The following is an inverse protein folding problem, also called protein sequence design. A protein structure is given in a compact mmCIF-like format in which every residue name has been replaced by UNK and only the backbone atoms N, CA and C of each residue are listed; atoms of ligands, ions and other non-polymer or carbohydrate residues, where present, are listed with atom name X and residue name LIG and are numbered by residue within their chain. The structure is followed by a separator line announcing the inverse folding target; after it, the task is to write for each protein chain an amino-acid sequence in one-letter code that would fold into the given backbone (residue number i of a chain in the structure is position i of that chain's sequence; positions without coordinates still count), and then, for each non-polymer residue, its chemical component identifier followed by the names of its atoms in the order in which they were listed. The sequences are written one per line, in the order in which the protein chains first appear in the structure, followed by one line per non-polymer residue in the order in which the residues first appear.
data_IF_832836551978
#
_entry.id   IF_832836551978
#
_cell.length_a   1.000
_cell.length_b   1.000
_cell.length_c   1.000
_cell.angle_alpha   90.00
_cell.angle_beta   90.00
_cell.angle_gamma   90.00
#
_symmetry.space_group_name_H-M   'P 1'
#
loop_
_entity.id
_entity.type
_entity.pdbx_description
1 polymer ?
#
# COMPACT_ATOMS: atom_id res chain seq x y z
N UNK A 1 -23.74 -15.29 -27.53
CA UNK A 1 -23.65 -16.97 -27.44
C UNK A 1 -22.35 -17.32 -27.95
N UNK A 2 -21.92 -16.90 -28.87
CA UNK A 2 -20.54 -17.72 -30.20
C UNK A 2 -19.30 -17.01 -29.07
N UNK A 3 -19.33 -16.41 -27.96
CA UNK A 3 -17.68 -16.02 -27.19
C UNK A 3 -18.30 -16.89 -26.23
N UNK A 4 -19.00 -17.61 -25.08
CA UNK A 4 -19.23 -18.64 -24.89
C UNK A 4 -18.91 -19.63 -25.27
N UNK A 5 -18.79 -20.40 -26.35
CA UNK A 5 -18.33 -21.48 -27.52
C UNK A 5 -16.99 -21.45 -27.24
N UNK A 6 -16.09 -20.10 -27.33
CA UNK A 6 -14.95 -20.03 -27.55
C UNK A 6 -13.87 -20.58 -26.35
N UNK A 7 -14.83 -20.35 -25.25
CA UNK A 7 -14.38 -20.66 -23.83
C UNK A 7 -14.51 -22.05 -23.70
N UNK A 8 -15.41 -23.03 -24.23
CA UNK A 8 -15.65 -24.49 -24.16
C UNK A 8 -14.43 -25.37 -25.45
N UNK A 9 -13.53 -24.66 -26.12
CA UNK A 9 -12.68 -24.90 -26.98
C UNK A 9 -10.97 -24.15 -26.64
N UNK A 10 -11.01 -24.04 -25.43
CA UNK A 10 -9.49 -23.92 -24.74
C UNK A 10 -9.52 -24.95 -23.94
N UNK A 11 -8.44 -26.33 -24.28
CA UNK A 11 -8.71 -27.36 -23.05
C UNK A 11 -8.78 -26.71 -21.71
N UNK A 12 -9.74 -27.46 -21.18
CA UNK A 12 -9.79 -27.36 -19.47
C UNK A 12 -9.36 -28.02 -19.15
N UNK A 13 -7.97 -27.59 -18.35
CA UNK A 13 -7.06 -28.21 -17.46
C UNK A 13 -8.28 -28.16 -16.39
N UNK A 14 -9.12 -29.47 -16.76
CA UNK A 14 -10.11 -30.38 -15.62
C UNK A 14 -8.84 -31.12 -14.83
N UNK A 15 -8.51 -30.34 -13.72
CA UNK A 15 -7.34 -30.52 -12.80
C UNK A 15 -8.74 -31.39 -11.58
N UNK A 16 -8.56 -32.62 -11.74
CA UNK A 16 -9.23 -34.22 -11.32
C UNK A 16 -8.87 -33.84 -9.92
N UNK A 17 -9.64 -32.79 -9.12
CA UNK A 17 -9.46 -32.47 -8.15
C UNK A 17 -9.30 -33.29 -6.95
N UNK A 18 -9.11 -34.16 -7.00
CA UNK A 18 -9.43 -35.38 -6.07
C UNK A 18 -9.56 -37.02 -7.13
N UNK A 19 -8.43 -36.67 -7.13
CA UNK A 19 -7.92 -38.41 -7.28
C UNK A 19 -8.03 -39.30 -6.05
N UNK A 20 -8.29 -40.37 -5.70
CA UNK A 20 -8.34 -41.28 -4.61
C UNK A 20 -6.78 -40.89 -4.89
N UNK A 21 -6.20 -40.91 -3.56
CA UNK A 21 -4.45 -41.50 -3.88
C UNK A 21 -4.95 -43.69 -3.07
N UNK A 22 -5.72 -43.93 -4.20
CA UNK A 22 -5.21 -45.26 -4.48
C UNK A 22 -3.89 -45.56 -4.19
N UNK A 23 -3.31 -45.80 -3.45
CA UNK A 23 -1.59 -46.78 -3.41
C UNK A 23 -1.75 -47.32 -4.12
N UNK A 24 -0.52 -47.56 -5.13
CA UNK A 24 -0.66 -48.64 -6.39
C UNK A 24 -0.25 -49.83 -5.08
N UNK A 25 -1.12 -50.82 -5.66
CA UNK A 25 -1.26 -51.87 -4.69
C UNK A 25 -0.23 -52.60 -5.88
N UNK A 26 1.06 -52.47 -5.49
CA UNK A 26 2.51 -53.29 -5.27
C UNK A 26 2.48 -54.10 -4.01
N UNK A 27 2.28 -55.48 -4.19
CA UNK A 27 2.99 -55.88 -2.89
C UNK A 27 4.21 -56.12 -2.79
N UNK A 28 4.99 -55.48 -1.93
CA UNK A 28 6.07 -55.15 -1.24
C UNK A 28 6.69 -54.14 -1.31
N UNK A 29 6.16 -52.66 -0.35
CA UNK A 29 7.21 -52.19 0.91
C UNK A 29 5.84 -51.17 1.40
N UNK A 30 6.84 -51.02 2.40
CA UNK A 30 5.69 -50.40 3.36
C UNK A 30 5.00 -49.05 3.01
N UNK A 31 3.44 -49.28 3.51
CA UNK A 31 2.70 -48.24 3.36
C UNK A 31 3.75 -46.30 3.48
N UNK A 32 3.01 -45.59 2.48
CA UNK A 32 3.52 -44.11 2.91
C UNK A 32 3.19 -43.73 4.09
N UNK A 33 3.29 -43.20 4.83
CA UNK A 33 2.59 -42.75 6.33
C UNK A 33 2.20 -41.59 5.65
N UNK A 34 0.95 -41.31 5.58
CA UNK A 34 0.07 -40.40 5.48
C UNK A 34 0.61 -39.36 6.35
N UNK A 35 1.06 -38.10 5.93
CA UNK A 35 1.61 -36.77 6.40
C UNK A 35 0.13 -36.27 7.59
N UNK A 36 0.31 -35.68 8.70
CA UNK A 36 -0.81 -35.62 9.55
C UNK A 36 -1.86 -34.43 9.35
N UNK A 37 -1.02 -33.19 8.23
CA UNK A 37 -1.77 -32.38 7.38
C UNK A 37 -2.83 -33.25 6.28
N UNK A 38 -2.42 -34.20 5.30
CA UNK A 38 -3.31 -34.95 4.37
C UNK A 38 -3.61 -35.61 5.32
N UNK A 39 -3.39 -36.55 6.80
CA UNK A 39 -4.67 -36.71 7.51
C UNK A 39 -6.18 -35.86 7.74
N UNK A 40 -5.14 -34.96 8.16
CA UNK A 40 -6.94 -33.96 8.81
C UNK A 40 -7.81 -33.49 7.10
N UNK A 41 -6.80 -33.59 6.12
CA UNK A 41 -7.48 -33.11 4.61
C UNK A 41 -8.39 -34.56 4.47
N UNK A 42 -8.13 -35.46 4.59
CA UNK A 42 -8.82 -36.73 4.16
C UNK A 42 -9.91 -36.81 5.15
N UNK A 43 -9.77 -36.21 6.16
CA UNK A 43 -10.94 -36.41 7.24
C UNK A 43 -11.78 -35.58 7.12
N UNK A 44 -11.44 -34.16 6.76
CA UNK A 44 -12.63 -32.84 6.08
C UNK A 44 -13.21 -33.60 4.92
N UNK A 45 -12.71 -34.33 4.08
CA UNK A 45 -13.33 -34.46 2.49
C UNK A 45 -14.38 -35.70 2.99
N UNK A 46 -13.89 -36.68 3.44
CA UNK A 46 -14.58 -37.74 3.93
C UNK A 46 -15.58 -38.23 4.99
N UNK A 47 -15.96 -36.53 5.67
CA UNK A 47 -16.61 -35.83 6.89
C UNK A 47 -16.17 -36.89 7.99
N UNK A 48 -15.21 -37.39 8.13
CA UNK A 48 -14.83 -38.16 8.89
C UNK A 48 -14.74 -37.81 10.67
N UNK A 49 -14.96 -38.09 11.68
CA UNK A 49 -14.99 -37.25 12.97
C UNK A 49 -13.32 -38.08 13.96
N UNK A 50 -12.15 -37.54 13.33
CA UNK A 50 -10.82 -38.48 13.98
C UNK A 50 -10.98 -38.21 15.49
N UNK A 51 -11.31 -37.51 16.75
CA UNK A 51 -11.58 -37.23 17.89
C UNK A 51 -12.08 -38.59 18.42
N UNK A 52 -12.96 -39.21 17.50
CA UNK A 52 -13.49 -40.85 17.91
C UNK A 52 -12.26 -41.73 17.93
N UNK A 53 -11.55 -41.64 17.15
CA UNK A 53 -10.28 -42.44 16.98
C UNK A 53 -9.42 -41.71 17.30
N UNK A 54 -8.59 -41.29 18.01
CA UNK A 54 -7.23 -40.16 18.08
C UNK A 54 -5.84 -41.22 17.87
N UNK A 55 -5.29 -40.66 16.63
CA UNK A 55 -3.72 -41.39 16.67
C UNK A 55 -2.52 -40.38 16.64
N UNK A 56 -1.95 -40.97 17.29
CA UNK A 56 -0.72 -40.11 17.84
C UNK A 56 0.31 -40.32 16.19
N UNK A 57 0.11 -39.19 15.11
CA UNK A 57 1.33 -39.04 14.68
C UNK A 57 2.06 -38.26 14.62
N UNK A 58 3.10 -38.01 14.44
CA UNK A 58 4.37 -36.88 14.77
C UNK A 58 5.11 -36.77 13.55
N UNK A 59 5.04 -35.62 12.95
CA UNK A 59 5.44 -35.17 11.93
C UNK A 59 5.48 -33.67 11.66
N UNK A 60 6.01 -32.98 10.89
CA UNK A 60 6.33 -31.63 10.00
C UNK A 60 5.95 -30.68 9.35
N UNK A 61 4.62 -31.61 9.26
CA UNK A 61 3.66 -31.14 8.14
C UNK A 61 2.85 -30.55 8.69
N UNK A 62 2.20 -29.92 9.84
CA UNK A 62 1.53 -28.82 10.94
C UNK A 62 2.31 -28.35 11.85
N UNK A 63 2.95 -27.46 11.57
CA UNK A 63 4.14 -26.64 12.84
C UNK A 63 3.11 -25.71 13.45
N UNK A 64 2.52 -25.56 14.64
CA UNK A 64 2.36 -24.38 15.11
C UNK A 64 3.59 -23.67 16.82
N UNK A 65 3.63 -22.38 16.01
CA UNK A 65 4.81 -21.58 17.02
C UNK A 65 4.03 -20.15 17.25
N UNK A 66 4.97 -19.93 17.95
CA UNK A 66 4.38 -18.11 19.06
C UNK A 66 5.32 -17.61 19.06
N UNK A 67 5.26 -15.88 19.37
CA UNK A 67 6.69 -15.16 19.15
C UNK A 67 5.75 -14.33 19.93
N UNK A 68 6.82 -13.40 20.52
CA UNK A 68 6.26 -12.17 20.90
C UNK A 68 6.11 -10.71 20.44
N UNK A 69 6.38 -10.53 19.44
CA UNK A 69 6.29 -9.53 18.39
C UNK A 69 6.41 -9.80 16.97
N UNK A 70 5.68 -9.17 16.05
CA UNK A 70 5.41 -9.49 14.51
C UNK A 70 6.54 -9.52 13.92
N UNK A 71 7.54 -8.55 14.51
CA UNK A 71 9.11 -8.62 13.66
C UNK A 71 9.84 -10.20 14.57
N UNK A 72 9.50 -10.12 15.26
CA UNK A 72 9.96 -11.65 16.06
C UNK A 72 9.39 -12.94 15.08
N UNK A 73 8.20 -12.94 14.46
CA UNK A 73 7.29 -13.47 13.67
C UNK A 73 7.96 -14.03 12.44
N UNK A 74 7.97 -12.51 11.74
CA UNK A 74 8.89 -12.77 10.91
C UNK A 74 10.18 -13.52 10.62
N UNK A 75 11.08 -13.15 11.62
CA UNK A 75 12.15 -13.79 11.80
C UNK A 75 12.07 -14.91 12.00
N UNK A 76 10.83 -15.78 13.01
CA UNK A 76 10.97 -17.17 13.30
C UNK A 76 10.76 -17.90 11.73
N UNK A 77 10.14 -17.18 11.03
CA UNK A 77 9.45 -17.70 10.00
C UNK A 77 10.55 -18.03 8.83
N UNK A 78 11.65 -16.50 8.66
CA UNK A 78 12.68 -16.55 7.64
C UNK A 78 13.74 -17.79 8.06
N UNK A 79 14.42 -17.97 9.09
CA UNK A 79 15.02 -18.89 9.97
C UNK A 79 14.35 -19.86 9.65
N UNK A 80 13.27 -20.70 9.77
CA UNK A 80 12.92 -21.78 9.37
C UNK A 80 12.09 -21.87 7.98
N UNK A 81 11.85 -20.74 7.04
CA UNK A 81 11.79 -21.08 5.62
C UNK A 81 13.79 -21.37 5.02
N UNK A 82 14.65 -21.12 5.65
CA UNK A 82 15.91 -21.24 4.86
C UNK A 82 16.38 -22.73 5.51
N UNK A 83 15.75 -23.26 6.64
CA UNK A 83 16.28 -24.35 6.94
C UNK A 83 15.38 -25.27 5.87
N UNK A 84 13.89 -24.80 5.63
CA UNK A 84 13.51 -25.90 4.69
C UNK A 84 13.95 -26.01 3.12
N UNK A 85 14.03 -24.49 2.73
CA UNK A 85 14.90 -24.26 1.64
C UNK A 85 16.32 -25.24 1.34
N UNK A 86 17.00 -25.47 2.31
CA UNK A 86 18.17 -26.46 2.48
C UNK A 86 17.83 -27.80 2.84
N UNK A 87 16.66 -28.17 3.01
CA UNK A 87 16.61 -29.59 3.41
C UNK A 87 15.55 -30.46 1.67
N UNK A 88 14.97 -29.20 1.25
CA UNK A 88 14.14 -29.57 0.02
C UNK A 88 14.57 -28.90 -0.86
N UNK A 89 15.59 -29.52 -2.08
CA UNK A 89 16.06 -28.49 -3.16
C UNK A 89 15.30 -28.27 -4.32
N UNK A 90 14.05 -28.65 -3.98
CA UNK A 90 12.45 -28.96 -5.09
C UNK A 90 11.94 -27.56 -4.88
N UNK A 91 12.05 -27.23 -3.71
CA UNK A 91 11.63 -25.80 -3.08
C UNK A 91 11.73 -24.58 -3.63
N UNK A 92 10.96 -24.21 -4.71
CA UNK A 92 11.34 -22.97 -5.31
C UNK A 92 10.30 -21.86 -4.22
N UNK A 93 11.10 -20.54 -4.19
CA UNK A 93 10.59 -19.62 -3.38
C UNK A 93 9.05 -19.28 -4.04
N UNK A 94 9.08 -18.89 -5.18
CA UNK A 94 7.81 -19.47 -5.89
C UNK A 94 6.46 -20.22 -5.13
N UNK A 95 6.93 -21.03 -4.62
CA UNK A 95 5.67 -22.44 -4.07
C UNK A 95 5.78 -21.87 -2.53
N UNK A 96 5.92 -20.95 -2.36
CA UNK A 96 5.78 -20.25 -0.77
C UNK A 96 5.17 -19.02 -0.78
N UNK A 97 3.64 -19.03 -0.20
CA UNK A 97 2.67 -18.05 0.31
C UNK A 97 2.71 -18.21 2.03
N UNK A 98 2.89 -16.39 2.17
CA UNK A 98 2.79 -16.00 3.62
C UNK A 98 2.12 -15.40 3.49
N UNK A 99 0.67 -15.93 4.46
CA UNK A 99 -1.14 -15.23 4.44
C UNK A 99 -0.74 -14.35 5.97
N UNK A 100 -1.54 -12.93 5.81
CA UNK A 100 -1.85 -12.68 7.34
C UNK A 100 -2.97 -11.90 6.90
N UNK A 101 -3.92 -11.68 8.39
CA UNK A 101 -5.07 -10.85 8.61
C UNK A 101 -5.30 -9.73 7.60
N UNK A 102 -4.47 -8.66 7.88
CA UNK A 102 -3.47 -7.74 7.64
C UNK A 102 -2.07 -7.11 7.06
N UNK A 103 -1.67 -7.14 5.93
CA UNK A 103 -0.39 -7.47 5.76
C UNK A 103 -0.14 -6.09 5.69
N UNK A 104 -0.63 -4.67 5.83
CA UNK A 104 0.31 -3.88 5.83
C UNK A 104 1.29 -3.67 7.40
N UNK A 105 0.51 -4.29 8.54
CA UNK A 105 1.11 -4.36 9.19
C UNK A 105 2.48 -5.06 9.59
N UNK A 106 2.62 -6.14 8.86
CA UNK A 106 3.95 -6.61 8.56
C UNK A 106 4.91 -5.89 7.15
N UNK A 107 3.99 -5.20 6.45
CA UNK A 107 4.84 -4.78 5.30
C UNK A 107 6.43 -3.55 5.52
N UNK A 108 6.28 -3.09 6.56
CA UNK A 108 7.06 -2.38 6.85
C UNK A 108 8.00 -2.79 7.43
N UNK A 109 8.32 -4.72 7.89
CA UNK A 109 8.93 -5.83 8.40
C UNK A 109 9.48 -6.50 8.23
N UNK A 110 8.64 -7.16 6.57
CA UNK A 110 9.31 -7.94 5.52
C UNK A 110 10.06 -7.06 4.86
N UNK A 111 10.28 -5.72 4.60
CA UNK A 111 11.03 -5.58 3.37
C UNK A 111 12.37 -5.19 4.66
N UNK A 112 12.55 -5.09 5.79
CA UNK A 112 13.49 -5.19 6.98
C UNK A 112 14.19 -6.81 7.28
N UNK A 113 13.56 -7.59 7.02
CA UNK A 113 13.82 -9.31 7.56
C UNK A 113 14.45 -9.98 5.97
N UNK A 114 13.28 -9.71 5.04
CA UNK A 114 13.38 -10.34 3.98
C UNK A 114 14.04 -9.52 2.78
N UNK A 115 14.80 -9.74 1.61
CA UNK A 115 15.29 -8.92 0.44
C UNK A 115 13.86 -9.10 -0.70
N UNK A 116 13.12 -7.45 -0.15
CA UNK A 116 12.52 -7.36 -0.82
C UNK A 116 12.47 -6.69 -2.55
N UNK A 117 13.91 -5.80 -2.58
CA UNK A 117 14.43 -5.71 -3.67
C UNK A 117 15.49 -6.26 -4.12
N UNK A 118 15.66 -7.66 -4.24
CA UNK A 118 15.55 -8.11 -5.48
C UNK A 118 17.36 -7.64 -6.07
N UNK A 119 18.03 -8.08 -5.15
CA UNK A 119 19.49 -7.70 -5.60
C UNK A 119 20.12 -9.47 -6.19
N UNK A 120 19.86 -9.23 -7.14
CA UNK A 120 20.14 -10.40 -8.09
C UNK A 120 19.52 -12.08 -8.41
N UNK A 121 18.23 -11.71 -9.39
CA UNK A 121 17.59 -12.98 -9.58
C UNK A 121 18.68 -14.16 -10.18
N UNK A 122 19.53 -14.38 -10.13
CA UNK A 122 20.66 -15.16 -10.49
C UNK A 122 21.86 -16.21 -10.03
N UNK A 123 22.08 -15.99 -8.98
CA UNK A 123 22.84 -16.24 -8.31
C UNK A 123 22.61 -16.27 -6.49
N UNK A 124 22.53 -17.61 -5.94
CA UNK A 124 22.58 -17.98 -4.47
C UNK A 124 24.40 -17.13 -3.96
N UNK A 125 24.09 -15.40 -4.17
CA UNK A 125 25.77 -15.34 -3.88
C UNK A 125 25.56 -15.23 -2.24
N UNK A 126 25.72 -15.65 -1.69
CA UNK A 126 26.56 -15.23 0.33
C UNK A 126 27.01 -14.28 -0.28
N UNK A 127 26.06 -12.84 0.07
CA UNK A 127 26.98 -11.49 0.39
C UNK A 127 27.70 -12.19 1.44
N UNK A 128 29.19 -11.51 1.74
CA UNK A 128 30.07 -11.06 2.46
C UNK A 128 30.33 -12.53 3.99
N UNK A 129 30.82 -12.84 4.10
CA UNK A 129 30.76 -13.71 5.43
C UNK A 129 30.74 -13.05 6.48
N UNK A 130 29.54 -13.32 7.62
CA UNK A 130 28.57 -12.59 8.52
C UNK A 130 27.01 -12.02 8.13
N UNK A 131 26.70 -11.90 6.42
CA UNK A 131 25.40 -11.91 5.89
C UNK A 131 24.57 -12.82 6.16
N UNK A 132 23.42 -12.88 7.25
CA UNK A 132 21.95 -13.73 6.97
C UNK A 132 21.43 -13.80 5.66
N UNK A 133 21.57 -15.31 4.58
CA UNK A 133 21.17 -15.26 3.60
C UNK A 133 19.62 -14.64 3.37
N UNK A 134 19.29 -14.38 2.20
CA UNK A 134 18.22 -13.00 2.01
C UNK A 134 17.36 -13.86 1.42
N UNK A 135 15.91 -14.27 1.64
CA UNK A 135 15.12 -14.83 0.87
C UNK A 135 14.14 -14.30 -0.10
N UNK A 136 14.47 -13.94 -1.26
CA UNK A 136 13.68 -12.55 -2.26
C UNK A 136 12.31 -13.02 -1.63
N UNK A 137 11.59 -11.91 -1.59
CA UNK A 137 9.83 -11.50 -1.32
C UNK A 137 9.07 -10.49 -2.40
N UNK A 138 7.85 -10.82 -2.32
CA UNK A 138 6.76 -9.71 -2.77
C UNK A 138 5.81 -9.56 -1.72
N UNK A 139 5.52 -8.44 -1.98
CA UNK A 139 4.24 -7.99 -1.31
C UNK A 139 2.77 -7.62 -1.77
N UNK A 140 1.90 -8.12 -1.71
CA UNK A 140 0.07 -8.68 -2.92
C UNK A 140 -0.27 -7.63 -1.69
N UNK A 141 -1.76 -7.26 -2.01
CA UNK A 141 -2.53 -6.63 -1.76
C UNK A 141 -2.54 -5.63 -0.19
N UNK A 142 -1.50 -4.79 -0.77
CA UNK A 142 -1.40 -3.57 -0.58
C UNK A 142 -2.32 -2.10 -1.02
N UNK A 143 -2.49 -1.80 -0.02
CA UNK A 143 -3.64 -0.36 -0.28
C UNK A 143 -2.83 0.84 -1.28
N UNK A 144 -3.22 1.34 -2.67
CA UNK A 144 -2.22 2.14 -3.33
C UNK A 144 -1.90 3.37 -2.24
N UNK A 145 -2.85 3.99 -2.02
CA UNK A 145 -2.25 4.76 -0.87
C UNK A 145 -1.00 4.96 0.01
N UNK A 146 -0.61 3.41 0.56
CA UNK A 146 0.53 3.33 1.79
C UNK A 146 1.51 2.37 0.69
N UNK A 147 1.18 2.17 -0.06
CA UNK A 147 2.33 1.36 -1.19
C UNK A 147 3.15 2.22 -1.91
N UNK A 148 2.22 3.49 -2.93
CA UNK A 148 2.62 4.56 -3.38
C UNK A 148 2.75 5.43 -3.29
N UNK A 149 4.19 6.38 -3.07
CA UNK A 149 4.12 7.43 -2.43
C UNK A 149 3.68 8.92 -3.12
N UNK A 150 3.21 9.11 -4.94
CA UNK A 150 2.93 9.55 -5.75
C UNK A 150 1.35 9.67 -5.12
N UNK A 151 1.30 8.38 -4.66
CA UNK A 151 -0.79 8.30 -4.95
C UNK A 151 -1.09 8.86 -3.36
N UNK A 152 -0.60 9.12 -2.48
CA UNK A 152 -0.40 9.73 -0.49
C UNK A 152 -0.07 10.89 -1.23
N UNK A 153 0.58 11.59 -2.15
CA UNK A 153 0.91 13.07 -2.58
C UNK A 153 0.08 13.60 -2.83
N UNK A 154 -0.59 13.10 -4.05
CA UNK A 154 -1.82 13.24 -4.77
C UNK A 154 -2.81 13.43 -3.86
N UNK A 155 -3.63 12.55 -2.86
CA UNK A 155 -4.08 12.68 -1.87
C UNK A 155 -3.87 14.01 -1.43
N UNK A 156 -2.90 14.00 -0.38
CA UNK A 156 -2.46 15.30 -0.14
C UNK A 156 -2.77 16.68 -0.82
N UNK A 157 -2.50 16.83 -2.27
CA UNK A 157 -2.94 17.78 -3.04
C UNK A 157 -4.21 17.88 -3.05
N UNK A 158 -5.21 17.16 -3.23
CA UNK A 158 -6.79 17.49 -2.58
C UNK A 158 -6.80 18.33 -1.81
N UNK A 159 -6.26 18.07 -0.67
CA UNK A 159 -6.81 18.64 0.35
C UNK A 159 -6.24 20.27 0.51
N UNK A 160 -5.33 21.14 -0.33
CA UNK A 160 -4.51 22.31 -0.55
C UNK A 160 -5.70 23.19 -0.69
N UNK A 161 -7.12 23.23 -0.79
CA UNK A 161 -8.44 24.51 -0.22
C UNK A 161 -8.24 24.88 1.67
N UNK A 162 -7.63 23.47 1.90
CA UNK A 162 -8.16 23.18 3.79
C UNK A 162 -6.74 23.82 4.21
N UNK A 163 -5.39 23.73 3.40
CA UNK A 163 -4.18 23.56 3.87
C UNK A 163 -3.44 24.99 4.52
N UNK A 164 -3.00 24.88 5.68
CA UNK A 164 -2.24 26.13 6.08
C UNK A 164 -1.39 26.69 5.62
N UNK A 165 -1.01 25.71 4.37
CA UNK A 165 0.61 25.64 3.72
C UNK A 165 1.54 25.73 4.34
N UNK A 166 1.43 24.95 5.55
CA UNK A 166 2.97 24.53 6.37
C UNK A 166 4.36 24.44 5.70
N UNK A 167 5.20 24.75 6.01
CA UNK A 167 6.59 25.07 5.73
C UNK A 167 6.65 22.91 5.88
N UNK A 168 6.80 22.33 6.72
CA UNK A 168 7.00 20.60 6.14
C UNK A 168 6.16 20.26 5.16
N UNK A 169 4.96 20.01 5.05
CA UNK A 169 4.11 19.90 4.34
C UNK A 169 4.63 19.96 2.73
N UNK A 170 5.11 21.33 2.93
CA UNK A 170 5.58 21.90 1.05
C UNK A 170 6.97 21.02 1.14
N UNK A 171 7.86 20.87 2.03
CA UNK A 171 8.64 20.24 1.96
C UNK A 171 8.57 18.72 1.51
N UNK A 172 7.81 18.16 2.57
CA UNK A 172 7.43 16.67 2.29
C UNK A 172 6.66 16.46 0.99
N UNK A 173 6.33 16.95 0.20
CA UNK A 173 5.87 16.82 -1.38
C UNK A 173 7.30 17.35 -2.21
N UNK A 174 8.15 18.44 -2.13
CA UNK A 174 9.36 18.66 -2.51
C UNK A 174 10.66 17.09 -2.65
N UNK A 175 9.95 16.24 -1.43
CA UNK A 175 10.97 15.24 -1.49
C UNK A 175 10.79 14.14 -2.37
N UNK A 176 9.06 14.32 -2.88
CA UNK A 176 9.11 13.29 -3.93
C UNK A 176 9.45 13.16 -4.87
N UNK A 177 10.67 12.21 -5.43
CA UNK A 177 11.39 12.41 -6.62
C UNK A 177 10.55 12.51 -7.72
N UNK A 178 9.43 12.76 -7.97
CA UNK A 178 8.43 12.81 -8.88
C UNK A 178 8.36 13.92 -9.40
N UNK A 179 8.14 15.13 -8.28
CA UNK A 179 8.04 16.15 -8.11
C UNK A 179 9.60 17.10 -8.15
N UNK A 180 10.49 16.82 -7.46
CA UNK A 180 11.70 17.47 -7.88
C UNK A 180 11.76 17.42 -9.34
N UNK A 181 11.34 16.26 -10.03
CA UNK A 181 12.18 16.23 -11.66
C UNK A 181 11.71 17.31 -12.15
N UNK A 182 10.06 17.17 -11.85
CA UNK A 182 9.19 18.52 -12.72
C UNK A 182 9.48 19.73 -12.34
N UNK A 183 9.68 20.24 -11.05
CA UNK A 183 10.91 21.35 -11.12
C UNK A 183 12.21 21.72 -10.94
N UNK A 184 12.76 20.85 -11.26
CA UNK A 184 13.85 20.80 -11.83
C UNK A 184 14.70 21.07 -10.78
N UNK A 185 14.26 20.09 -9.55
CA UNK A 185 14.77 20.49 -7.57
C UNK A 185 15.82 19.34 -7.57
N UNK A 186 17.21 19.75 -7.38
CA UNK A 186 17.64 18.24 -6.76
C UNK A 186 17.49 18.00 -5.06
N UNK A 187 17.82 16.54 -5.14
CA UNK A 187 17.44 16.00 -3.11
C UNK A 187 18.65 17.00 -2.36
N UNK A 188 19.86 17.72 -3.18
CA UNK A 188 20.72 18.38 -2.15
C UNK A 188 20.91 19.61 -1.96
N UNK A 189 19.58 20.14 -2.90
CA UNK A 189 18.84 21.84 -2.96
C UNK A 189 18.00 21.58 -1.65
N UNK A 190 17.35 20.60 -1.39
CA UNK A 190 16.29 21.21 -0.27
C UNK A 190 16.83 21.45 1.03
N UNK A 191 17.97 20.94 1.72
CA UNK A 191 18.54 21.09 2.48
C UNK A 191 18.80 22.69 2.55
N UNK A 192 19.04 23.15 1.52
CA UNK A 192 19.48 24.73 1.27
C UNK A 192 18.19 25.57 1.50
N UNK A 193 16.84 24.77 0.70
CA UNK A 193 15.89 25.18 0.68
C UNK A 193 15.52 25.49 2.49
N UNK A 194 15.22 24.27 3.31
CA UNK A 194 15.32 24.25 4.80
C UNK A 194 15.64 25.34 5.48
N UNK A 195 16.96 25.75 4.93
CA UNK A 195 18.36 26.67 5.51
C UNK A 195 17.28 28.06 5.48
N UNK A 196 17.08 28.24 4.29
CA UNK A 196 16.73 29.72 4.03
C UNK A 196 14.99 30.11 4.29
N UNK A 197 14.50 29.10 4.44
CA UNK A 197 12.93 28.83 5.71
C UNK A 197 12.95 29.18 6.53
N UNK A 198 14.04 28.56 7.36
CA UNK A 198 14.22 28.76 8.73
C UNK A 198 14.35 29.99 9.27
N UNK A 199 15.70 30.75 8.23
CA UNK A 199 16.79 32.03 8.39
C UNK A 199 15.48 32.95 8.29
N UNK A 200 14.69 32.97 7.17
CA UNK A 200 13.53 33.81 6.96
C UNK A 200 12.44 33.43 8.13
N UNK A 201 12.22 32.84 8.48
CA UNK A 201 11.25 32.54 9.60
C UNK A 201 9.71 32.61 9.60
N UNK A 202 9.84 31.78 8.06
CA UNK A 202 8.51 31.63 7.24
C UNK A 202 7.82 30.09 8.48
N UNK A 203 6.69 30.14 8.53
CA UNK A 203 6.59 29.13 9.30
C UNK A 203 4.79 28.44 8.51
N UNK A 204 3.99 29.46 8.56
CA UNK A 204 2.71 28.74 7.55
C UNK A 204 2.13 30.09 6.64
N UNK A 205 0.73 30.21 5.67
CA UNK A 205 0.10 30.70 5.92
C UNK A 205 0.88 31.62 4.01
N UNK A 206 0.02 31.49 3.01
CA UNK A 206 0.40 32.19 1.82
C UNK A 206 1.09 33.85 2.07
N UNK A 207 -0.30 34.99 2.25
CA UNK A 207 0.03 36.12 2.52
C UNK A 207 -1.07 36.35 4.03
N UNK A 208 -1.07 37.72 4.65
CA UNK A 208 -1.99 38.08 5.82
C UNK A 208 -3.62 37.52 5.28
N UNK A 209 -3.92 37.99 4.09
CA UNK A 209 -5.24 37.72 3.62
C UNK A 209 -5.75 35.75 4.00
N UNK A 210 -5.06 35.10 3.32
CA UNK A 210 -4.93 33.76 3.62
C UNK A 210 -5.25 33.38 5.06
N UNK A 211 -4.21 33.96 5.99
CA UNK A 211 -3.89 33.94 7.40
C UNK A 211 -5.33 34.24 8.26
N UNK A 212 -5.61 35.40 7.97
CA UNK A 212 -7.14 36.07 7.87
C UNK A 212 -8.31 35.16 8.25
N UNK A 213 -8.39 34.52 6.95
CA UNK A 213 -9.20 33.53 6.25
C UNK A 213 -9.52 32.90 7.16
N UNK A 214 -8.27 31.72 7.43
CA UNK A 214 -7.95 30.36 7.80
C UNK A 214 -7.95 30.80 9.17
N UNK A 215 -8.18 31.72 10.15
CA UNK A 215 -8.04 32.25 11.28
C UNK A 215 -9.38 33.11 11.32
N UNK A 216 -10.42 32.96 10.81
CA UNK A 216 -11.70 33.53 10.66
C UNK A 216 -11.44 34.99 11.38
N UNK A 217 -10.62 35.54 11.13
CA UNK A 217 -10.25 37.23 11.57
C UNK A 217 -10.41 37.72 10.33
N UNK A 218 -10.93 39.33 10.82
CA UNK A 218 -11.03 40.60 9.84
C UNK A 218 -9.38 40.51 9.28
N UNK A 219 -8.83 40.92 7.88
CA UNK A 219 -7.57 41.22 7.72
C UNK A 219 -7.38 42.38 7.87
N UNK A 220 -7.64 42.99 8.70
CA UNK A 220 -6.98 43.97 9.60
C UNK A 220 -5.97 44.05 10.69
N UNK A 221 -6.29 42.56 11.45
CA UNK A 221 -5.59 42.23 12.67
C UNK A 221 -5.17 41.30 11.98
N UNK A 222 -4.62 40.47 10.88
CA UNK A 222 -3.87 39.45 10.76
C UNK A 222 -2.37 40.51 10.45
N UNK A 223 -1.25 39.58 10.98
CA UNK A 223 -0.25 39.84 10.99
C UNK A 223 0.81 39.17 9.76
N UNK A 224 1.15 40.01 8.87
CA UNK A 224 2.28 39.67 7.51
C UNK A 224 3.13 38.83 8.21
N UNK A 225 3.68 38.55 9.34
CA UNK A 225 4.60 37.97 9.52
C UNK A 225 4.57 36.27 9.70
N UNK A 226 5.90 35.97 9.44
CA UNK A 226 6.14 34.41 9.26
C UNK A 226 5.19 34.09 8.35
N UNK A 227 4.56 34.39 6.96
CA UNK A 227 4.04 33.69 5.82
C UNK A 227 5.06 33.74 4.93
N UNK A 228 4.82 32.99 3.98
CA UNK A 228 4.96 33.05 2.47
C UNK A 228 5.27 34.12 1.54
N UNK A 229 4.62 34.99 1.67
CA UNK A 229 4.89 36.32 0.71
C UNK A 229 5.83 37.24 1.82
N UNK A 230 5.90 37.41 3.17
CA UNK A 230 6.50 38.14 3.83
C UNK A 230 8.38 37.11 3.64
N UNK A 231 8.34 35.96 4.02
CA UNK A 231 9.34 35.58 3.92
C UNK A 231 10.04 35.41 2.66
N UNK A 232 9.51 35.24 1.45
CA UNK A 232 9.93 35.59 0.32
C UNK A 232 10.76 36.43 -0.40
N UNK A 233 10.06 37.79 -0.16
CA UNK A 233 10.06 38.53 0.16
C UNK A 233 11.09 39.60 0.36
N UNK A 234 11.70 38.72 1.55
CA UNK A 234 12.69 39.14 2.31
C UNK A 234 14.07 38.69 1.47
N UNK A 235 13.79 37.36 1.26
CA UNK A 235 14.88 36.36 0.36
C UNK A 235 15.17 37.44 -1.05
N UNK A 236 14.18 37.77 -1.54
CA UNK A 236 14.27 38.56 -2.98
C UNK A 236 15.38 39.75 -2.96
N UNK A 237 14.53 40.74 -2.09
CA UNK A 237 15.30 41.93 -1.53
C UNK A 237 16.42 41.52 -1.10
N UNK A 238 17.20 41.04 -0.16
CA UNK A 238 18.12 40.90 0.06
C UNK A 238 19.46 39.91 -1.06
N UNK A 239 18.69 39.45 -2.06
CA UNK A 239 19.02 39.11 -3.09
C UNK A 239 19.89 40.11 -4.19
N UNK A 240 18.99 41.04 -4.28
CA UNK A 240 18.37 41.87 -4.86
C UNK A 240 19.71 43.65 -4.57
N UNK A 241 19.58 43.57 -3.43
CA UNK A 241 19.96 44.34 -2.71
C UNK A 241 21.83 44.73 -1.90
N UNK A 242 22.11 43.31 -1.83
CA UNK A 242 22.93 42.49 -1.38
C UNK A 242 23.16 42.57 0.31
N UNK A 243 24.14 42.18 0.83
CA UNK A 243 23.74 42.25 2.39
C UNK A 243 24.91 43.17 2.85
N UNK A 244 25.15 44.54 2.33
CA UNK A 244 25.87 45.62 3.04
C UNK A 244 24.87 46.71 3.53
N UNK A 245 23.20 46.76 3.58
CA UNK A 245 22.44 47.02 4.06
C UNK A 245 21.58 46.03 5.12
N UNK A 246 21.43 45.64 6.32
CA UNK A 246 20.61 45.38 6.60
C UNK A 246 19.31 45.24 6.28
N UNK A 247 18.87 46.49 6.24
CA UNK A 247 17.61 47.42 6.04
C UNK A 247 16.95 47.93 4.94
N UNK A 248 15.87 47.41 4.48
CA UNK A 248 15.70 48.34 3.12
C UNK A 248 13.72 48.26 3.42
N UNK A 249 13.58 49.93 3.10
CA UNK A 249 12.50 50.31 2.83
C UNK A 249 11.77 49.67 4.36
N UNK A 250 12.57 49.94 5.57
CA UNK A 250 11.69 49.56 7.51
C UNK A 250 12.07 47.84 7.44
N UNK A 251 12.40 46.85 6.30
CA UNK A 251 12.53 45.35 6.05
C UNK A 251 13.38 45.17 6.73
N UNK A 252 13.91 43.86 7.01
CA UNK A 252 15.08 43.30 7.38
C UNK A 252 15.49 42.26 6.35
N UNK A 253 16.48 42.45 5.66
CA UNK A 253 16.58 41.56 4.42
C UNK A 253 17.56 40.56 4.90
N UNK A 254 17.33 39.62 4.13
CA UNK A 254 18.00 38.38 4.56
C UNK A 254 18.89 37.62 3.45
N UNK A 255 20.44 37.89 3.19
CA UNK A 255 21.58 38.11 2.54
C UNK A 255 21.86 36.48 2.27
N UNK A 256 21.36 35.38 2.79
CA UNK A 256 21.41 33.69 2.50
C UNK A 256 21.23 33.69 0.60
N UNK A 257 21.41 34.64 0.22
CA UNK A 257 21.25 33.97 -1.16
C UNK A 257 22.21 34.54 -2.23
N UNK A 258 23.06 33.73 -2.53
CA UNK A 258 24.10 34.16 -3.48
C UNK A 258 24.35 33.64 -5.12
N UNK A 259 24.12 34.61 -6.32
CA UNK A 259 24.72 34.00 -7.84
C UNK A 259 23.76 33.06 -7.92
N UNK A 260 23.74 31.86 -8.60
CA UNK A 260 22.97 30.81 -9.23
C UNK A 260 22.10 30.34 -8.68
N UNK A 261 22.26 30.47 -7.12
CA UNK A 261 21.10 29.83 -6.11
C UNK A 261 19.57 31.13 -6.18
N UNK A 262 19.69 31.81 -6.67
CA UNK A 262 18.57 32.67 -7.35
C UNK A 262 17.57 31.74 -8.34
N UNK A 263 18.18 30.91 -8.92
CA UNK A 263 17.47 30.43 -9.95
C UNK A 263 16.41 29.22 -9.12
N UNK A 264 17.07 28.57 -7.89
CA UNK A 264 16.62 27.40 -7.28
C UNK A 264 15.48 27.88 -6.22
N UNK A 265 15.54 29.46 -5.73
CA UNK A 265 14.19 30.10 -5.07
C UNK A 265 13.50 30.77 -5.80
N UNK A 266 13.57 30.67 -7.28
CA UNK A 266 12.82 30.70 -8.00
C UNK A 266 11.84 29.70 -8.61
N UNK A 267 12.26 28.45 -8.87
CA UNK A 267 11.75 27.03 -8.67
C UNK A 267 10.71 27.05 -7.99
N UNK A 268 11.08 27.78 -5.96
CA UNK A 268 10.51 27.73 -4.92
C UNK A 268 9.78 28.16 -5.62
N UNK A 269 9.27 29.51 -5.72
CA UNK A 269 8.52 30.22 -5.49
C UNK A 269 7.08 29.65 -6.74
N UNK A 270 7.93 29.39 -8.16
CA UNK A 270 6.97 28.78 -8.74
C UNK A 270 6.18 27.46 -8.50
N UNK A 271 6.94 26.52 -7.17
CA UNK A 271 6.24 25.36 -6.60
C UNK A 271 5.14 26.15 -6.08
N UNK A 272 5.25 27.19 -5.50
CA UNK A 272 4.53 27.85 -4.48
C UNK A 272 3.09 28.35 -4.63
N UNK A 273 3.10 29.00 -6.19
CA UNK A 273 2.12 29.73 -7.04
C UNK A 273 1.48 28.67 -7.89
N UNK A 274 1.94 27.58 -7.96
CA UNK A 274 1.00 26.70 -8.76
C UNK A 274 0.47 25.78 -7.48
N UNK A 275 0.85 25.76 -6.37
CA UNK A 275 0.33 24.99 -5.10
C UNK A 275 -1.02 25.80 -4.81
N UNK A 276 -0.98 27.19 -5.04
CA UNK A 276 -2.08 28.47 -4.90
C UNK A 276 -2.97 28.16 -5.86
N UNK A 277 -2.74 28.53 -7.13
CA UNK A 277 -3.66 28.46 -7.99
C UNK A 277 -4.52 26.83 -7.63
N UNK A 278 -4.03 25.64 -7.42
CA UNK A 278 -5.00 24.83 -7.43
C UNK A 278 -5.47 24.71 -6.14
N UNK A 279 -5.04 25.60 -5.00
CA UNK A 279 -6.08 25.73 -4.33
C UNK A 279 -7.48 26.42 -4.27
N UNK A 280 -6.99 27.41 -5.08
CA UNK A 280 -8.23 28.15 -5.45
C UNK A 280 -9.34 27.19 -6.76
N UNK A 281 -8.20 26.73 -7.58
CA UNK A 281 -9.44 26.25 -8.62
C UNK A 281 -10.00 24.74 -7.82
N UNK A 282 -9.32 23.87 -6.81
CA UNK A 282 -10.27 23.22 -6.49
C UNK A 282 -11.76 23.53 -5.64
N UNK A 283 -11.47 24.65 -5.31
CA UNK A 283 -12.90 24.82 -4.56
C UNK A 283 -14.24 25.39 -5.72
N UNK A 284 -13.89 25.46 -6.65
CA UNK A 284 -14.53 25.19 -8.00
C UNK A 284 -15.50 23.94 -8.37
N UNK A 285 -16.71 24.01 -7.79
CA UNK A 285 -17.80 22.98 -8.58
C UNK A 285 -17.79 22.49 -10.06
N UNK A 286 -17.18 20.94 -10.26
CA UNK A 286 -17.34 20.75 -11.74
C UNK A 286 -18.47 19.88 -11.71
N UNK A 287 -18.75 19.53 -13.49
CA UNK A 287 -19.60 17.79 -13.70
C UNK A 287 -18.13 17.15 -13.66
N UNK A 288 -18.64 15.45 -13.76
CA UNK A 288 -17.75 14.58 -13.37
C UNK A 288 -16.74 14.75 -14.76
N UNK A 289 -16.89 15.01 -15.63
CA UNK A 289 -16.19 14.84 -17.19
C UNK A 289 -14.51 15.86 -17.18
N UNK A 290 -15.41 17.20 -16.04
CA UNK A 290 -14.79 18.13 -16.19
C UNK A 290 -13.25 18.43 -14.93
N UNK A 291 -14.05 17.50 -13.69
CA UNK A 291 -13.37 17.00 -12.75
C UNK A 291 -12.07 15.99 -13.41
N UNK A 292 -12.61 15.05 -14.15
CA UNK A 292 -11.68 14.14 -14.69
C UNK A 292 -10.41 15.18 -15.32
N UNK A 293 -10.80 15.62 -16.42
CA UNK A 293 -10.19 16.27 -17.25
C UNK A 293 -8.71 17.78 -16.30
N UNK A 294 -9.42 18.10 -15.28
CA UNK A 294 -8.80 18.70 -14.46
C UNK A 294 -8.04 17.98 -13.51
N UNK A 295 -8.47 16.98 -12.97
CA UNK A 295 -7.54 15.81 -12.03
C UNK A 295 -6.37 15.45 -12.92
N UNK A 296 -6.81 15.00 -14.19
CA UNK A 296 -5.72 14.10 -14.97
C UNK A 296 -4.54 15.27 -15.17
N UNK A 297 -5.12 16.68 -15.71
CA UNK A 297 -4.15 18.10 -15.97
C UNK A 297 -3.06 18.01 -14.71
N UNK A 298 -3.85 17.68 -13.65
CA UNK A 298 -2.86 18.35 -12.21
C UNK A 298 -2.13 17.47 -12.01
N UNK A 299 -2.14 15.34 -12.13
CA UNK A 299 -1.13 14.80 -11.87
C UNK A 299 0.29 15.44 -13.07
N UNK A 300 -0.27 15.60 -14.08
CA UNK A 300 1.43 16.26 -14.69
C UNK A 300 1.54 17.51 -15.00
N UNK A 301 1.17 18.35 -14.10
CA UNK A 301 1.20 19.54 -13.61
C UNK A 301 2.41 19.28 -12.39
N UNK A 302 1.55 18.85 -11.82
CA UNK A 302 2.90 18.65 -11.02
C UNK A 302 3.61 16.92 -10.50
N UNK A 303 4.04 15.97 -11.42
CA UNK A 303 4.32 14.94 -11.08
C UNK A 303 5.16 14.43 -13.05
N UNK A 304 6.97 14.48 -12.81
CA UNK A 304 7.37 14.10 -13.70
C UNK A 304 7.62 12.61 -13.44
N UNK A 305 6.63 11.68 -13.76
CA UNK A 305 6.77 10.04 -14.05
C UNK A 305 8.07 9.75 -14.81
N UNK A 306 8.68 8.87 -13.69
CA UNK A 306 9.81 7.57 -15.12
C UNK A 306 8.85 6.36 -14.59
N UNK A 307 9.86 5.43 -15.26
CA UNK A 307 9.15 3.62 -15.14
C UNK A 307 9.34 3.46 -14.15
N UNK A 308 9.22 3.83 -12.92
CA UNK A 308 8.71 3.33 -11.09
C UNK A 308 7.17 4.19 -11.14
N UNK A 309 7.55 5.13 -11.29
CA UNK A 309 5.70 5.92 -11.04
C UNK A 309 4.76 5.59 -11.76
N UNK A 310 4.78 4.88 -13.12
CA UNK A 310 4.26 4.87 -13.84
C UNK A 310 2.97 4.48 -13.34
N UNK A 311 3.14 3.03 -12.67
CA UNK A 311 2.11 2.28 -11.97
C UNK A 311 1.04 2.80 -10.74
N UNK A 312 1.85 3.70 -10.61
CA UNK A 312 1.16 5.32 -9.54
C UNK A 312 -0.04 5.96 -10.01
N UNK A 313 0.97 6.31 -11.57
CA UNK A 313 -0.06 7.48 -12.62
C UNK A 313 -0.76 6.63 -13.40
N UNK A 314 -1.08 5.30 -13.56
CA UNK A 314 -2.16 4.56 -14.09
C UNK A 314 -3.08 4.23 -12.84
N UNK A 315 -2.55 4.29 -12.01
CA UNK A 315 -3.63 3.84 -10.45
C UNK A 315 -4.54 4.97 -10.67
N UNK A 316 -3.57 6.11 -10.54
CA UNK A 316 -4.60 7.61 -10.33
C UNK A 316 -5.50 7.77 -11.53
N UNK A 317 -5.11 7.90 -12.83
CA UNK A 317 -5.81 7.73 -13.76
C UNK A 317 -7.06 6.85 -13.80
N UNK A 318 -6.98 5.72 -13.48
CA UNK A 318 -7.90 4.78 -13.40
C UNK A 318 -9.10 4.98 -12.52
N UNK A 319 -8.56 5.62 -11.37
CA UNK A 319 -9.54 5.92 -10.32
C UNK A 319 -9.88 7.02 -10.80
N UNK A 320 -9.84 7.79 -11.09
CA UNK A 320 -10.33 9.00 -11.81
C UNK A 320 -11.21 8.80 -12.83
N UNK A 321 -10.79 7.88 -13.96
CA UNK A 321 -11.34 7.46 -15.02
C UNK A 321 -12.87 6.99 -14.79
N UNK A 322 -12.71 5.68 -13.37
CA UNK A 322 -14.07 5.19 -12.98
C UNK A 322 -14.77 5.78 -12.08
N UNK A 323 -14.13 6.92 -11.90
CA UNK A 323 -15.50 8.08 -10.74
C UNK A 323 -16.27 8.82 -12.04
N UNK A 324 -15.18 9.59 -13.37
CA UNK A 324 -16.23 10.12 -14.30
C UNK A 324 -16.87 9.10 -15.31
N UNK A 325 -16.58 7.76 -15.26
CA UNK A 325 -17.57 6.97 -16.09
C UNK A 325 -18.67 6.36 -14.62
N UNK A 326 -18.68 6.72 -13.40
CA UNK A 326 -19.98 6.22 -12.63
C UNK A 326 -21.23 7.54 -12.92
N UNK A 327 -20.07 8.54 -12.71
CA UNK A 327 -21.11 9.57 -12.83
C UNK A 327 -22.05 9.70 -14.02
N UNK A 328 -21.32 9.53 -15.13
CA UNK A 328 -21.76 9.57 -16.99
C UNK A 328 -22.76 8.09 -16.73
N UNK A 329 -22.80 7.14 -16.24
CA UNK A 329 -23.53 5.81 -15.74
C UNK A 329 -24.92 6.45 -15.19
N UNK A 330 -25.24 7.05 -14.55
CA UNK A 330 -25.94 7.88 -13.55
C UNK A 330 -27.14 8.89 -14.26
N UNK A 331 -26.38 9.58 -15.40
CA UNK A 331 -26.79 10.53 -15.93
C UNK A 331 -26.43 11.94 -15.05
N UNK A 332 -25.97 11.93 -14.17
CA UNK A 332 -25.78 12.99 -12.81
C UNK A 332 -25.02 13.90 -14.08
N UNK A 333 -25.67 15.63 -14.19
CA UNK A 333 -25.41 16.86 -14.85
C UNK A 333 -25.23 17.72 -13.99
N UNK A 334 -26.00 17.86 -12.53
CA UNK A 334 -24.75 18.99 -11.73
C UNK A 334 -23.55 18.91 -11.02
N UNK A 335 -23.28 20.13 -10.97
CA UNK A 335 -21.57 20.44 -10.14
C UNK A 335 -21.31 19.39 -8.77
N UNK A 336 -20.78 18.39 -9.03
CA UNK A 336 -20.04 17.89 -7.67
C UNK A 336 -18.83 18.65 -7.11
N UNK A 337 -18.96 18.77 -5.95
CA UNK A 337 -18.04 19.57 -4.94
C UNK A 337 -17.12 18.74 -4.69
N UNK A 338 -16.09 19.39 -4.53
CA UNK A 338 -14.29 18.74 -3.95
C UNK A 338 -14.58 17.64 -2.89
N UNK A 339 -15.08 17.55 -2.27
CA UNK A 339 -15.18 16.78 -0.91
C UNK A 339 -15.60 15.86 -1.16
N UNK A 340 -16.89 15.58 -2.00
CA UNK A 340 -17.47 14.15 -2.76
C UNK A 340 -16.35 13.47 -3.56
N UNK A 341 -15.91 14.58 -4.64
CA UNK A 341 -14.69 13.88 -5.38
C UNK A 341 -13.25 13.21 -4.40
N UNK A 342 -13.09 13.88 -3.34
CA UNK A 342 -11.76 13.56 -2.53
C UNK A 342 -12.37 12.48 -1.86
N UNK A 343 -13.83 12.28 -0.85
CA UNK A 343 -14.06 11.34 -0.32
C UNK A 343 -13.89 10.06 -1.83
N UNK A 344 -14.40 9.77 -2.61
CA UNK A 344 -14.42 8.70 -3.39
C UNK A 344 -13.30 8.38 -4.12
N UNK A 345 -12.17 9.14 -4.45
CA UNK A 345 -11.13 8.77 -4.46
C UNK A 345 -10.26 8.01 -3.50
N UNK A 346 -10.62 8.75 -2.02
CA UNK A 346 -9.39 8.36 -0.93
C UNK A 346 -9.98 7.09 -0.44
N UNK A 347 -11.24 6.81 -0.78
CA UNK A 347 -11.75 5.43 -0.93
C UNK A 347 -11.69 4.20 -1.53
N UNK A 348 -11.90 5.18 -2.59
CA UNK A 348 -11.23 4.00 -3.92
C UNK A 348 -9.52 3.89 -3.51
N UNK A 349 -9.00 4.44 -3.39
CA UNK A 349 -7.12 4.11 -3.20
C UNK A 349 -6.79 3.82 -2.23
N UNK A 350 -7.71 3.76 -0.76
CA UNK A 350 -8.00 2.78 0.45
C UNK A 350 -8.04 1.63 0.27
N UNK A 351 -8.85 1.00 -0.74
CA UNK A 351 -8.77 -0.55 -0.65
C UNK A 351 -7.56 -1.60 -1.54
N UNK A 352 -7.21 -2.06 -1.36
CA UNK A 352 -5.99 -3.05 -1.98
C UNK A 352 -6.99 -3.35 -3.11
N UNK A 353 -5.84 -3.73 -4.12
CA UNK A 353 -6.06 -3.54 -5.02
C UNK A 353 -5.27 -5.63 -5.66
N UNK A 354 -6.46 -6.29 -5.93
CA UNK A 354 -6.14 -7.94 -5.93
C UNK A 354 -4.99 -7.87 -7.37
N UNK A 355 -4.69 -6.94 -8.29
CA UNK A 355 -4.07 -7.32 -9.03
C UNK A 355 -2.51 -6.97 -9.25
N UNK A 356 -1.61 -6.45 -8.45
CA UNK A 356 -0.67 -6.14 -7.93
C UNK A 356 0.07 -6.78 -7.45
N UNK A 357 1.52 -7.90 -7.96
CA UNK A 357 2.24 -8.44 -7.45
C UNK A 357 1.91 -9.73 -7.00
N UNK A 358 1.07 -10.64 -7.68
CA UNK A 358 0.64 -11.65 -7.48
C UNK A 358 1.69 -13.00 -8.67
N UNK A 359 2.39 -13.48 -8.32
CA UNK A 359 3.12 -14.49 -8.55
C UNK A 359 4.29 -13.97 -9.20
N UNK A 360 5.37 -13.70 -8.42
CA UNK A 360 6.76 -12.85 -9.14
C UNK A 360 7.62 -13.85 -9.05
N UNK A 361 7.76 -15.04 -9.07
CA UNK A 361 9.05 -16.06 -8.79
C UNK A 361 9.17 -15.58 -7.54
N UNK A 362 9.10 -15.17 -6.80
CA UNK A 362 9.78 -14.86 -5.00
C UNK A 362 8.12 -15.56 -4.00
N UNK A 363 8.82 -15.17 -2.93
CA UNK A 363 7.75 -16.15 -1.44
C UNK A 363 6.63 -15.12 -1.41
N UNK A 364 5.49 -15.14 -1.46
CA UNK A 364 4.68 -13.95 -1.67
C UNK A 364 3.85 -13.66 -0.33
N UNK A 365 4.02 -12.53 0.30
CA UNK A 365 3.12 -11.86 1.33
C UNK A 365 2.09 -11.33 1.24
N UNK A 366 1.01 -11.56 1.77
CA UNK A 366 -0.59 -11.32 1.07
C UNK A 366 -1.54 -11.73 2.43
N UNK A 367 -2.62 -10.70 2.24
CA UNK A 367 -3.96 -10.34 2.97
C UNK A 367 -4.56 -11.82 2.74
N UNK A 368 -5.12 -12.34 3.89
CA UNK A 368 -5.90 -13.49 3.70
C UNK A 368 -7.11 -12.73 2.82
N UNK A 369 -7.64 -13.58 1.60
CA UNK A 369 -8.90 -12.82 0.52
C UNK A 369 -9.33 -13.67 0.11
N UNK A 370 -10.53 -13.77 -0.04
CA UNK A 370 -11.71 -14.74 -0.45
C UNK A 370 -11.26 -15.19 -1.85
N UNK A 371 -11.24 -16.64 -2.22
CA UNK A 371 -11.86 -17.54 -3.39
C UNK A 371 -10.61 -17.53 -3.72
N UNK A 372 -9.26 -17.25 -3.69
CA UNK A 372 -8.13 -17.07 -4.13
C UNK A 372 -6.94 -18.62 -3.67
N UNK A 373 -7.99 -19.70 -3.62
CA UNK A 373 -7.60 -20.96 -3.69
C UNK A 373 -6.45 -21.70 -5.12
N UNK A 374 -5.16 -20.67 -4.71
CA UNK A 374 -4.08 -21.13 -5.78
C UNK A 374 -3.45 -22.15 -4.91
N UNK A 375 -2.53 -23.47 -5.30
CA UNK A 375 -1.98 -24.34 -5.07
C UNK A 375 -0.35 -23.71 -4.87
N UNK A 376 0.06 -23.84 -3.16
CA UNK A 376 1.59 -23.51 -2.61
C UNK A 376 1.69 -24.94 -2.27
N UNK A 377 3.12 -25.30 -2.04
CA UNK A 377 3.15 -26.38 -1.72
C UNK A 377 3.69 -25.72 -0.35
N UNK A 378 4.15 -24.76 0.20
CA UNK A 378 4.29 -24.38 1.70
C UNK A 378 2.96 -22.65 1.74
N UNK A 379 2.30 -23.11 2.94
CA UNK A 379 1.42 -22.07 3.68
C UNK A 379 1.85 -21.49 4.62
N UNK A 380 2.07 -20.60 5.06
CA UNK A 380 2.45 -19.94 6.01
C UNK A 380 1.43 -18.67 6.87
N UNK A 381 0.56 -18.97 7.29
CA UNK A 381 0.09 -17.87 8.34
C UNK A 381 0.35 -17.14 9.81
N UNK A 382 0.78 -15.53 9.11
CA UNK A 382 0.98 -15.11 10.33
C UNK A 382 -0.17 -14.11 11.16
N UNK A 383 -0.05 -13.81 12.69
CA UNK A 383 -0.64 -12.92 13.09
C UNK A 383 -2.09 -13.38 13.08
N UNK A 384 -2.65 -14.83 13.96
CA UNK A 384 -3.51 -15.27 14.08
C UNK A 384 -4.15 -14.71 15.47
N UNK A 385 -4.10 -13.84 15.88
CA UNK A 385 -4.25 -13.92 17.10
C UNK A 385 -5.56 -12.74 17.69
N UNK A 386 -6.11 -13.33 18.78
CA UNK A 386 -7.68 -12.98 19.21
C UNK A 386 -7.99 -11.88 19.46
N UNK A 387 -8.95 -11.21 18.91
CA UNK A 387 -9.46 -10.07 18.36
C UNK A 387 -8.96 -9.20 17.25
N UNK A 388 -7.72 -9.98 16.61
CA UNK A 388 -7.17 -9.12 15.06
C UNK A 388 -7.79 -10.41 14.45
N UNK A 389 -7.96 -12.11 14.43
CA UNK A 389 -8.18 -13.05 13.25
C UNK A 389 -9.79 -13.64 14.24
N UNK A 390 -10.53 -14.36 13.70
CA UNK A 390 -11.31 -13.95 12.37
C UNK A 390 -11.58 -12.31 12.53
N UNK A 391 -11.65 -11.21 11.62
CA UNK A 391 -11.89 -10.31 11.86
C UNK A 391 -13.55 -9.60 12.14
N UNK A 392 -13.25 -8.77 13.02
CA UNK A 392 -15.33 -8.64 13.38
C UNK A 392 -15.59 -7.15 12.14
N UNK A 393 -16.89 -7.10 11.93
CA UNK A 393 -17.38 -6.26 11.27
C UNK A 393 -19.13 -5.77 12.19
N UNK A 394 -18.73 -4.63 12.59
CA UNK A 394 -20.19 -3.82 12.95
C UNK A 394 -20.87 -3.87 11.94
N UNK A 395 -21.71 -4.26 11.43
CA UNK A 395 -22.93 -4.02 11.01
C UNK A 395 -23.51 -2.47 10.78
N UNK A 396 -23.96 -1.54 9.97
CA UNK A 396 -24.57 -0.44 10.14
C UNK A 396 -26.07 -0.31 10.91
N UNK A 397 -26.15 0.05 12.04
CA UNK A 397 -27.41 -0.20 12.83
C UNK A 397 -28.69 0.36 12.13
N UNK A 398 -28.79 0.88 10.55
CA UNK A 398 -29.98 0.52 9.41
C UNK A 398 -29.60 -0.40 8.50
N UNK A 399 -28.73 -1.46 9.16
CA UNK A 399 -28.94 -2.51 7.80
C UNK A 399 -29.83 -3.36 8.45
N UNK A 400 -30.82 -3.81 8.03
CA UNK A 400 -32.34 -4.30 7.97
C UNK A 400 -31.83 -6.18 8.63
N UNK A 401 -30.84 -6.70 7.12
CA UNK A 401 -30.46 -7.77 7.52
C UNK A 401 -29.74 -8.35 9.11
N UNK A 402 -29.15 -7.27 9.48
CA UNK A 402 -28.33 -7.73 10.30
C UNK A 402 -29.71 -7.70 11.88
N UNK A 403 -30.10 -7.53 11.77
CA UNK A 403 -31.58 -6.83 12.98
C UNK A 403 -32.32 -8.11 12.87
N UNK A 404 -32.28 -8.94 11.79
CA UNK A 404 -33.45 -10.27 11.16
C UNK A 404 -32.63 -11.20 11.68
N UNK A 405 -32.95 -12.61 11.98
CA UNK A 405 -32.21 -14.04 12.07
C UNK A 405 -31.57 -14.10 10.35
N UNK A 406 -30.29 -14.25 10.53
CA UNK A 406 -29.32 -14.64 9.30
C UNK A 406 -30.06 -16.15 8.11
N UNK A 407 -30.56 -15.61 7.06
CA UNK A 407 -31.18 -16.10 6.13
C UNK A 407 -29.67 -17.29 5.85
N UNK A 408 -30.06 -18.48 5.06
CA UNK A 408 -29.11 -18.63 3.84
C UNK A 408 -28.72 -18.14 3.01
N UNK A 409 -27.70 -17.70 2.70
CA UNK A 409 -26.60 -16.99 1.66
C UNK A 409 -26.62 -15.47 2.13
N UNK A 410 -27.20 -15.17 3.76
CA UNK A 410 -26.33 -14.15 4.21
C UNK A 410 -24.76 -13.81 4.75
N UNK A 411 -24.01 -13.25 3.79
CA UNK A 411 -22.46 -13.20 4.04
C UNK A 411 -22.32 -12.41 5.60
N UNK A 412 -21.18 -12.87 5.88
CA UNK A 412 -21.09 -12.89 7.29
C UNK A 412 -19.27 -12.99 7.50
N UNK A 413 -18.67 -11.68 7.49
CA UNK A 413 -16.96 -11.30 7.59
C UNK A 413 -16.78 -12.38 7.63
N UNK A 414 -17.14 -12.86 9.34
CA UNK A 414 -16.70 -13.64 10.84
C UNK A 414 -16.54 -15.06 9.88
N UNK A 415 -17.54 -15.43 9.39
CA UNK A 415 -17.94 -16.58 8.51
C UNK A 415 -16.83 -16.87 7.53
N UNK A 416 -17.03 -16.20 6.73
CA UNK A 416 -15.96 -15.94 5.41
C UNK A 416 -14.30 -15.85 5.87
N UNK A 417 -14.15 -15.33 6.79
CA UNK A 417 -12.84 -15.60 7.49
C UNK A 417 -12.64 -16.53 7.87
N UNK A 418 -13.35 -17.40 8.80
CA UNK A 418 -13.57 -18.28 9.55
C UNK A 418 -13.68 -19.77 8.06
N UNK A 419 -13.83 -19.39 7.16
CA UNK A 419 -14.27 -20.62 5.87
C UNK A 419 -13.02 -20.05 4.98
N UNK A 420 -12.43 -19.17 5.49
CA UNK A 420 -10.94 -18.84 4.30
C UNK A 420 -9.43 -19.62 5.16
N UNK A 421 -9.10 -19.55 6.57
CA UNK A 421 -8.90 -20.66 7.36
C UNK A 421 -8.87 -22.26 7.25
N UNK A 422 -10.26 -22.03 6.80
CA UNK A 422 -10.36 -24.24 6.43
C UNK A 422 -9.89 -24.00 4.74
N UNK A 423 -9.95 -23.16 3.55
CA UNK A 423 -9.01 -22.59 2.60
C UNK A 423 -8.19 -23.32 2.65
N UNK A 424 -7.12 -22.18 3.70
CA UNK A 424 -6.21 -22.31 3.70
C UNK A 424 -5.47 -23.49 4.38
N UNK A 425 -6.22 -24.46 4.96
CA UNK A 425 -5.87 -26.12 5.19
C UNK A 425 -6.28 -26.93 4.14
N UNK A 426 -7.51 -26.29 3.09
CA UNK A 426 -7.49 -27.56 2.34
C UNK A 426 -6.64 -27.39 1.04
N UNK A 427 -5.90 -26.12 0.88
CA UNK A 427 -5.02 -25.52 -0.04
C UNK A 427 -3.83 -26.95 -0.68
N UNK A 428 -4.12 -27.58 -1.96
CA UNK A 428 -3.75 -28.91 -2.38
C UNK A 428 -2.41 -28.94 -1.96
N UNK A 429 -1.87 -29.73 -1.71
CA UNK A 429 -0.83 -30.25 -0.63
C UNK A 429 -0.33 -31.36 -1.69
N UNK A 430 0.47 -32.00 -2.54
CA UNK A 430 0.70 -32.97 -2.32
C UNK A 430 2.27 -33.63 -1.81
N UNK A 431 3.05 -32.74 -1.30
CA UNK A 431 4.27 -32.73 -0.55
C UNK A 431 4.85 -31.18 0.32
N UNK A 432 3.59 -30.72 1.11
CA UNK A 432 4.04 -29.60 1.66
C UNK A 432 3.24 -29.19 3.11
N UNK A 433 4.15 -28.41 3.62
CA UNK A 433 4.19 -27.97 4.81
C UNK A 433 3.04 -26.54 5.13
N UNK A 434 2.06 -27.06 6.03
CA UNK A 434 1.21 -26.02 7.05
C UNK A 434 2.31 -24.87 8.25
N UNK A 435 2.29 -23.95 8.44
CA UNK A 435 2.85 -23.44 9.67
C UNK A 435 1.55 -22.53 9.80
N UNK A 436 1.54 -22.26 11.37
CA UNK A 436 0.81 -21.44 11.71
C UNK A 436 1.26 -20.67 13.07
N UNK A 437 1.86 -19.26 13.11
CA UNK A 437 2.41 -18.36 13.86
C UNK A 437 1.86 -17.89 14.14
N UNK A 438 1.30 -18.14 15.43
CA UNK A 438 0.79 -17.17 16.66
C UNK A 438 1.52 -16.04 17.45
N UNK A 439 0.95 -14.77 17.29
CA UNK A 439 1.93 -14.12 18.57
C UNK A 439 0.89 -14.53 20.13
N UNK A 440 1.82 -14.87 20.90
CA UNK A 440 1.50 -14.79 22.21
C UNK A 440 1.29 -13.32 22.96
N UNK A 441 0.32 -12.56 23.34
CA UNK A 441 0.21 -11.65 23.87
C UNK A 441 0.84 -11.59 25.26
#
# INVERSE_FOLDING_TARGET
KEFFRLLEAQSSYSIDAFEDTQAPVDQSQTKPSISLLQQLQQDILRLDDARLKPQTAVDESLVFTSASSALRELQGLHDWLLLQLQQDPELKPSDIIVMCPQVEDYAAYVGAVFDCYGRHANSWVVTKAGTTPQIPCSIADRKPQDALPLVAAFLQLLQLPDSRFHVSGVLDLLRLPAMQRKFNIDASELDTITAWLTNASIHWGLDAAHKAQVLGQSSDVATPTHTWAWGLKRLLLGFAQGVEQPMYQGQWLQGDIEGGQAVLLGRLIQVLEQLQYHAHKLNKARSGQHWHDYLVAMIDEFFSAEATDESAKECLATAIGNMAMWVQQVDYQQPISLNVVRYSLTQKLSVASSSQAFITGQVTFCSIVPMRSIPFKLVAMLGLNDGQYPRQSTPVDFDLMSQHERRVGDRSRRGDDRYLFLEALIIEIQWGYLIVIVCCP
#
